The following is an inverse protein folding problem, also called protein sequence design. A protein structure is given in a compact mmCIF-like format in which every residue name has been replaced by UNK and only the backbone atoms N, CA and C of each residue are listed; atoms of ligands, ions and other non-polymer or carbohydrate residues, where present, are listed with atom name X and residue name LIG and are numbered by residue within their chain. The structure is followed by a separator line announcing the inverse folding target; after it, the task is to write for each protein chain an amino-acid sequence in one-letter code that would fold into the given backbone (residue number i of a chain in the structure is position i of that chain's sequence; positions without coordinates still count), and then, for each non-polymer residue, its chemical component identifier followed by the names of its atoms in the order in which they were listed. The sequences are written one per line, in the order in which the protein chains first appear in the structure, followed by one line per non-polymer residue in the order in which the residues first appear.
data_IF_219618157757
#
_entry.id   IF_219618157757
#
_cell.length_a   1.000
_cell.length_b   1.000
_cell.length_c   1.000
_cell.angle_alpha   90.00
_cell.angle_beta   90.00
_cell.angle_gamma   90.00
#
_symmetry.space_group_name_H-M   'P 1'
#
loop_
_entity.id
_entity.type
_entity.pdbx_description
1 polymer ?
#
# COMPACT_ATOMS: atom_id res chain seq x y z
N UNK A 1 6.04 -6.75 5.38
CA UNK A 1 6.39 -5.77 6.33
C UNK A 1 6.48 -4.56 5.99
N UNK A 2 6.43 -2.84 6.22
CA UNK A 2 6.26 -1.83 5.87
C UNK A 2 8.16 -1.26 5.64
N UNK A 3 8.17 -0.55 4.80
CA UNK A 3 9.59 -0.06 4.24
C UNK A 3 9.68 1.54 4.82
N UNK A 4 8.44 1.80 3.91
CA UNK A 4 8.15 3.15 3.91
C UNK A 4 7.05 3.50 3.87
N UNK A 5 5.82 5.09 4.47
CA UNK A 5 4.47 5.21 4.62
C UNK A 5 4.73 6.56 4.44
N UNK A 6 4.35 7.55 3.75
CA UNK A 6 4.04 8.83 3.86
C UNK A 6 2.04 9.24 3.89
N UNK A 7 1.95 9.78 5.31
CA UNK A 7 0.58 10.14 5.27
C UNK A 7 0.31 10.76 5.32
N UNK A 8 -0.77 12.10 4.62
CA UNK A 8 -0.77 13.03 4.34
C UNK A 8 -2.41 13.58 4.51
N UNK A 9 -2.45 14.58 6.00
CA UNK A 9 -4.04 14.29 6.30
C UNK A 9 -4.50 15.78 5.66
N UNK A 10 -5.24 16.16 4.63
CA UNK A 10 -5.92 17.23 4.18
C UNK A 10 -7.33 17.74 4.92
N UNK A 11 -7.60 16.78 5.62
CA UNK A 11 -9.03 17.45 6.85
C UNK A 11 -8.72 16.38 7.94
N UNK A 12 -8.93 17.27 9.14
CA UNK A 12 -9.49 16.46 10.45
C UNK A 12 -10.06 14.98 10.44
N UNK A 13 -9.91 13.97 11.04
CA UNK A 13 -10.37 12.64 10.79
C UNK A 13 -11.25 12.81 12.80
N UNK A 14 -12.48 13.37 12.57
CA UNK A 14 -13.20 13.29 13.90
C UNK A 14 -13.72 11.91 14.10
N UNK A 15 -13.58 11.21 13.70
CA UNK A 15 -14.05 9.79 13.91
C UNK A 15 -14.12 8.59 13.26
N UNK A 16 -14.92 7.84 12.61
CA UNK A 16 -14.79 6.54 12.48
C UNK A 16 -14.33 7.29 10.42
N UNK A 17 -13.20 6.58 10.13
CA UNK A 17 -12.86 7.02 8.83
C UNK A 17 -12.40 5.41 7.94
N UNK A 18 -12.62 5.27 6.30
CA UNK A 18 -12.58 4.11 5.56
C UNK A 18 -11.19 4.33 5.00
N UNK A 19 -10.29 3.49 4.78
CA UNK A 19 -9.27 3.78 3.92
C UNK A 19 -9.36 2.13 2.97
N UNK A 20 -9.40 3.23 1.65
CA UNK A 20 -9.00 2.34 0.40
C UNK A 20 -7.81 2.36 -0.22
N UNK A 21 -7.27 1.00 -0.17
CA UNK A 21 -6.04 1.16 -1.22
C UNK A 21 -6.34 0.71 -2.48
N UNK A 22 -5.39 0.78 -3.13
CA UNK A 22 -4.86 0.19 -4.51
C UNK A 22 -3.84 0.37 -5.28
N UNK A 23 -3.83 0.10 -6.38
CA UNK A 23 -2.39 -0.12 -7.08
C UNK A 23 -2.52 1.07 -8.08
N UNK A 24 -1.63 1.91 -8.30
CA UNK A 24 -1.64 3.37 -9.35
C UNK A 24 -0.98 2.84 -10.58
N UNK A 25 -0.30 1.40 -10.68
CA UNK A 25 0.07 0.87 -11.90
C UNK A 25 -0.83 -0.39 -11.80
N UNK A 26 -1.97 -0.41 -12.97
CA UNK A 26 -1.91 -1.94 -12.85
C UNK A 26 -1.45 -3.40 -13.11
N UNK A 27 0.00 -2.78 -13.59
CA UNK A 27 0.82 -3.85 -13.98
C UNK A 27 1.92 -4.40 -12.57
N UNK A 28 1.89 -3.38 -11.62
CA UNK A 28 2.78 -3.53 -10.24
C UNK A 28 2.11 -4.94 -9.55
N UNK A 29 0.92 -5.82 -9.49
CA UNK A 29 0.97 -6.78 -9.28
C UNK A 29 1.65 -7.93 -9.93
N UNK A 30 1.42 -7.89 -11.14
CA UNK A 30 2.62 -9.18 -11.87
C UNK A 30 3.82 -8.79 -12.06
N UNK A 31 4.24 -7.58 -11.97
CA UNK A 31 5.89 -7.41 -11.75
C UNK A 31 5.96 -8.06 -10.16
N UNK A 32 5.39 -7.62 -9.09
CA UNK A 32 5.46 -7.73 -7.97
C UNK A 32 5.33 -9.33 -7.64
N UNK A 33 4.63 -10.08 -8.17
CA UNK A 33 4.70 -11.86 -7.84
C UNK A 33 5.67 -12.73 -8.56
N UNK A 34 5.95 -12.18 -9.98
CA UNK A 34 6.77 -12.85 -10.75
C UNK A 34 8.32 -12.27 -9.84
N UNK A 35 8.27 -11.19 -9.33
CA UNK A 35 9.57 -10.57 -8.64
C UNK A 35 10.17 -12.14 -7.47
N UNK A 36 9.03 -11.75 -6.71
CA UNK A 36 8.91 -12.24 -5.29
C UNK A 36 9.09 -14.15 -5.62
N UNK A 37 8.77 -14.48 -6.74
CA UNK A 37 8.57 -15.49 -7.17
C UNK A 37 10.12 -16.23 -7.35
N UNK A 38 10.95 -15.53 -8.27
CA UNK A 38 11.71 -15.30 -8.71
C UNK A 38 13.58 -15.16 -7.51
N UNK A 39 13.26 -13.91 -6.52
CA UNK A 39 14.09 -13.85 -6.19
C UNK A 39 14.03 -14.11 -4.39
N UNK A 40 12.62 -14.54 -3.80
CA UNK A 40 12.16 -14.67 -2.46
C UNK A 40 12.09 -13.14 -1.77
N UNK A 41 12.05 -12.32 -3.01
CA UNK A 41 11.97 -10.72 -2.04
C UNK A 41 11.49 -10.08 -3.18
N UNK A 42 10.62 -8.93 -2.35
CA UNK A 42 9.98 -8.29 -3.57
C UNK A 42 9.85 -7.01 -2.85
N UNK A 43 9.39 -5.61 -3.50
CA UNK A 43 8.79 -4.62 -2.43
C UNK A 43 7.48 -4.15 -4.00
N UNK A 44 6.49 -3.54 -3.02
CA UNK A 44 5.46 -2.88 -4.05
C UNK A 44 5.25 -1.91 -3.18
N UNK A 45 4.62 -0.94 -4.12
CA UNK A 45 4.04 0.78 -3.78
C UNK A 45 2.71 0.17 -3.87
N UNK A 46 2.13 1.20 -2.61
CA UNK A 46 0.66 0.70 -2.45
C UNK A 46 0.13 2.29 -2.08
N UNK A 47 -1.05 2.84 -3.08
CA UNK A 47 -1.49 3.85 -2.80
C UNK A 47 -3.24 3.98 -2.03
N UNK A 48 -3.44 4.91 -0.84
CA UNK A 48 -4.37 4.79 -0.39
C UNK A 48 -5.57 5.98 -0.19
N UNK A 49 -6.36 6.01 0.10
CA UNK A 49 -7.89 7.10 0.08
C UNK A 49 -8.01 7.25 1.40
N UNK A 50 -8.18 7.97 2.09
CA UNK A 50 -8.41 8.14 3.68
C UNK A 50 -9.87 8.78 3.19
N UNK A 51 -11.01 8.37 3.35
CA UNK A 51 -12.31 8.69 3.27
C UNK A 51 -12.83 9.16 4.61
N UNK A 52 -13.34 10.13 5.10
CA UNK A 52 -13.96 10.80 6.40
C UNK A 52 -15.79 11.65 5.97
N UNK A 53 -16.79 11.42 6.58
CA UNK A 53 -18.02 11.95 6.11
C UNK A 53 -18.14 11.54 4.81
N UNK A 54 -18.11 10.84 3.42
CA UNK A 54 -18.04 10.81 2.22
C UNK A 54 -17.52 11.49 1.64
N UNK A 55 -16.08 12.14 2.05
CA UNK A 55 -14.79 13.01 1.35
C UNK A 55 -13.80 12.43 1.37
N UNK A 56 -12.66 12.49 0.25
CA UNK A 56 -11.66 12.04 0.85
C UNK A 56 -10.48 12.99 1.73
N UNK A 57 -9.94 12.65 3.10
CA UNK A 57 -9.54 13.68 4.02
C UNK A 57 -7.90 13.13 4.57
N UNK A 58 -7.25 12.58 3.21
CA UNK A 58 -6.26 12.60 3.03
C UNK A 58 -5.69 11.27 2.10
N UNK A 59 -4.12 11.02 2.09
CA UNK A 59 -3.76 10.21 1.13
C UNK A 59 -2.24 9.21 1.65
N UNK A 60 -2.74 8.25 1.86
CA UNK A 60 -1.42 7.51 2.31
C UNK A 60 -0.60 6.73 0.76
N UNK A 61 0.91 7.02 1.00
CA UNK A 61 1.65 6.11 0.05
C UNK A 61 2.81 5.33 1.32
N UNK A 62 2.76 4.07 0.68
CA UNK A 62 3.49 2.82 1.28
C UNK A 62 4.42 2.33 0.44
N UNK A 63 5.82 1.77 0.79
CA UNK A 63 6.43 1.20 0.27
C UNK A 63 6.47 -0.13 1.40
N UNK A 64 5.72 -1.87 0.71
CA UNK A 64 5.36 -2.88 1.22
C UNK A 64 6.76 -3.29 0.72
N UNK A 65 7.08 -4.50 1.62
CA UNK A 65 8.33 -5.89 0.92
C UNK A 65 7.53 -7.20 1.52
N UNK A 66 7.45 -7.98 0.77
CA UNK A 66 7.59 -9.13 0.98
C UNK A 66 8.85 -10.40 0.77
N UNK A 67 8.89 -11.22 1.89
CA UNK A 67 9.73 -12.19 1.74
C UNK A 67 9.29 -13.66 1.80
N UNK A 68 9.90 -14.32 0.48
CA UNK A 68 9.59 -15.54 0.62
C UNK A 68 9.42 -16.91 1.35
N UNK A 69 8.70 -17.30 1.70
CA UNK A 69 8.93 -18.41 3.11
C UNK A 69 10.39 -19.14 2.50
N UNK A 70 11.54 -19.09 3.34
CA UNK A 70 12.43 -20.85 2.98
C UNK A 70 11.59 -21.99 3.39
N UNK A 71 11.55 -22.42 2.13
CA UNK A 71 11.20 -23.75 2.34
C UNK A 71 12.73 -24.44 2.26
N UNK A 72 13.05 -24.61 3.55
CA UNK A 72 13.95 -25.39 4.53
C UNK A 72 13.22 -26.57 3.90
#
# INVERSE_FOLDING_TARGET
MIQRNTLNYERPLGGHFTACSFLSDPLAWTVFTRTLRRRGRARIAVSCVLEYAGRPAGQLDGLLAALGMDSD
#
